data_IF_043446236750
#
_entry.id   IF_043446236750
#
_cell.length_a   1.000
_cell.length_b   1.000
_cell.length_c   1.000
_cell.angle_alpha   90.00
_cell.angle_beta   90.00
_cell.angle_gamma   90.00
#
_symmetry.space_group_name_H-M   'P 1'
#
loop_
_entity.id
_entity.type
_entity.pdbx_description
1 polymer ?
#
# COMPACT_ATOMS: atom_id res chain seq x y z
N UNK A 1 20.11 18.21 32.72
CA UNK A 1 19.90 17.59 31.96
C UNK A 1 19.20 16.64 31.94
N UNK A 2 18.24 16.25 33.11
CA UNK A 2 17.64 14.81 33.47
C UNK A 2 16.16 15.41 32.22
N UNK A 3 15.32 15.67 31.93
CA UNK A 3 14.19 15.22 31.09
C UNK A 3 14.80 15.40 30.27
N UNK A 4 15.66 15.91 29.10
CA UNK A 4 15.90 15.44 27.81
C UNK A 4 16.24 14.23 27.91
N UNK A 5 17.27 13.02 28.66
CA UNK A 5 17.36 12.06 28.45
C UNK A 5 16.32 11.37 28.80
N UNK A 6 15.53 11.69 29.30
CA UNK A 6 13.88 10.93 30.06
C UNK A 6 13.12 11.01 28.82
N UNK A 7 12.98 11.98 28.36
CA UNK A 7 11.87 11.90 27.14
C UNK A 7 13.00 11.29 25.63
N UNK A 8 13.95 11.06 25.65
CA UNK A 8 14.98 10.60 24.81
C UNK A 8 14.63 9.25 24.64
N UNK A 9 14.67 8.75 26.09
CA UNK A 9 14.44 6.97 26.72
C UNK A 9 12.47 6.66 26.24
N UNK A 10 12.11 7.37 26.48
CA UNK A 10 10.37 7.32 26.05
C UNK A 10 10.00 7.90 24.63
N UNK A 11 10.53 8.30 24.06
CA UNK A 11 10.68 8.41 22.62
C UNK A 11 11.08 7.25 21.94
N UNK A 12 12.13 6.56 22.20
CA UNK A 12 13.21 5.47 22.14
C UNK A 12 12.07 4.39 22.25
N UNK A 13 11.27 4.18 21.59
CA UNK A 13 10.06 3.16 21.46
C UNK A 13 11.35 1.89 22.02
N UNK A 14 11.29 1.39 23.50
CA UNK A 14 11.96 -0.21 23.90
C UNK A 14 11.14 -1.02 23.14
N UNK A 15 11.18 -1.43 22.00
CA UNK A 15 10.33 -2.04 21.16
C UNK A 15 11.05 -3.33 21.47
N UNK A 16 10.06 -4.57 22.58
CA UNK A 16 10.82 -5.66 23.08
C UNK A 16 11.15 -6.85 21.57
N UNK A 17 11.71 -6.72 21.36
CA UNK A 17 12.25 -8.38 20.33
C UNK A 17 11.48 -9.70 21.30
N UNK A 18 10.66 -10.12 20.24
CA UNK A 18 10.02 -11.16 21.45
C UNK A 18 10.97 -12.75 21.45
N UNK A 19 12.32 -12.01 21.03
CA UNK A 19 13.57 -13.38 20.84
C UNK A 19 14.55 -12.98 21.99
N UNK A 20 14.18 -11.44 22.49
CA UNK A 20 15.24 -11.63 23.83
C UNK A 20 16.26 -10.76 23.19
N UNK A 21 17.07 -10.74 22.48
CA UNK A 21 18.13 -9.92 22.26
C UNK A 21 17.69 -8.24 21.65
N UNK A 22 18.00 -7.45 22.69
CA UNK A 22 17.96 -5.88 21.85
C UNK A 22 18.96 -6.02 20.90
N UNK A 23 18.54 -5.42 19.80
CA UNK A 23 19.65 -4.87 18.37
C UNK A 23 19.29 -3.54 18.48
N UNK A 24 20.42 -2.80 18.47
CA UNK A 24 20.24 -1.42 18.25
C UNK A 24 19.40 -0.87 16.68
N UNK A 25 18.04 0.18 16.36
CA UNK A 25 17.67 0.02 15.16
C UNK A 25 18.78 0.17 14.32
N UNK A 26 19.37 -0.44 13.31
CA UNK A 26 20.00 0.28 12.13
C UNK A 26 19.17 0.68 11.18
N UNK A 27 19.47 1.68 10.57
CA UNK A 27 18.97 2.01 9.38
C UNK A 27 18.10 1.05 8.26
N UNK A 28 18.57 0.37 8.53
CA UNK A 28 18.32 -1.36 7.35
C UNK A 28 17.51 -2.53 8.20
N UNK A 29 17.61 -2.63 9.34
CA UNK A 29 16.73 -3.51 10.00
C UNK A 29 16.31 -3.23 11.22
N UNK A 30 14.58 -3.40 10.94
CA UNK A 30 13.67 -2.55 12.27
C UNK A 30 12.65 -3.34 11.67
N UNK A 31 11.90 -3.23 13.18
CA UNK A 31 10.57 -4.40 12.92
C UNK A 31 9.72 -4.48 12.00
N UNK A 32 9.60 -2.98 11.82
CA UNK A 32 8.60 -2.85 10.38
C UNK A 32 8.41 -3.85 9.05
N UNK A 33 9.89 -3.53 8.94
CA UNK A 33 10.75 -4.42 7.85
C UNK A 33 10.89 -5.88 7.79
N UNK A 34 10.78 -6.09 9.01
CA UNK A 34 10.91 -7.97 8.99
C UNK A 34 9.38 -8.65 8.38
N UNK A 35 9.76 -9.69 8.33
CA UNK A 35 8.37 -10.38 7.37
C UNK A 35 7.72 -10.90 8.42
N UNK A 36 6.46 -10.94 8.50
CA UNK A 36 5.03 -10.53 9.28
C UNK A 36 4.98 -12.13 10.00
N UNK A 37 5.26 -12.30 11.39
CA UNK A 37 5.19 -13.90 11.98
C UNK A 37 3.96 -14.09 11.85
N UNK A 38 3.81 -15.61 12.15
CA UNK A 38 2.43 -16.27 11.79
C UNK A 38 1.20 -16.11 12.39
N UNK A 39 1.76 -15.72 13.79
CA UNK A 39 0.80 -15.38 15.08
C UNK A 39 -0.15 -14.00 14.28
N UNK A 40 0.38 -13.20 13.54
CA UNK A 40 -0.57 -11.34 13.12
C UNK A 40 -0.76 -11.74 11.91
N UNK A 41 -0.90 -13.04 11.55
CA UNK A 41 -1.20 -13.24 9.69
C UNK A 41 -3.03 -13.13 9.97
N UNK A 42 -3.43 -12.48 9.98
CA UNK A 42 -5.22 -12.54 10.74
C UNK A 42 -6.17 -12.73 8.95
N UNK A 43 -5.27 -12.24 8.27
CA UNK A 43 -6.38 -11.97 7.03
C UNK A 43 -6.48 -13.31 6.27
N UNK A 44 -8.17 -13.40 6.31
CA UNK A 44 -8.62 -14.57 5.59
C UNK A 44 -9.07 -14.11 3.96
N UNK A 45 -9.62 -15.22 3.17
CA UNK A 45 -9.97 -14.65 2.06
C UNK A 45 -10.69 -13.82 1.73
N UNK A 46 -11.69 -13.92 2.62
CA UNK A 46 -13.05 -12.84 2.74
C UNK A 46 -12.64 -11.76 3.29
N UNK A 47 -11.91 -11.49 3.84
CA UNK A 47 -11.12 -10.39 4.10
C UNK A 47 -10.14 -9.63 3.14
N UNK A 48 -9.65 -9.97 2.38
CA UNK A 48 -9.47 -10.06 1.17
C UNK A 48 -10.07 -9.57 0.43
N UNK A 49 -11.36 -10.49 -0.24
CA UNK A 49 -12.11 -9.86 -1.15
C UNK A 49 -12.71 -8.87 -0.61
N UNK A 50 -13.48 -8.74 0.89
CA UNK A 50 -14.11 -7.44 1.02
C UNK A 50 -13.27 -6.41 1.00
N UNK A 51 -12.10 -6.39 1.30
CA UNK A 51 -10.77 -5.30 1.12
C UNK A 51 -10.76 -4.55 -0.38
N UNK A 52 -10.36 -5.62 -1.10
CA UNK A 52 -10.78 -4.84 -2.53
C UNK A 52 -11.77 -4.58 -3.02
N UNK A 53 -13.31 -5.08 -2.90
CA UNK A 53 -14.43 -4.70 -3.33
C UNK A 53 -14.07 -3.23 -2.24
N UNK A 54 -14.11 -2.81 -1.45
CA UNK A 54 -14.07 -1.31 -0.54
C UNK A 54 -13.18 -0.45 -1.21
N UNK A 55 -11.95 -1.32 -1.62
CA UNK A 55 -10.78 -0.07 -2.00
C UNK A 55 -11.25 0.44 -3.84
N UNK A 56 -12.19 -0.77 -3.82
CA UNK A 56 -12.60 0.06 -5.57
C UNK A 56 -14.04 0.30 -5.78
N UNK A 57 -14.50 0.27 -4.57
CA UNK A 57 -15.94 1.30 -4.31
C UNK A 57 -15.53 3.01 -4.04
N UNK A 58 -15.11 3.45 -5.23
CA UNK A 58 -13.89 5.41 -4.78
C UNK A 58 -15.39 5.34 -5.87
N UNK A 59 -15.70 6.79 -5.39
CA UNK A 59 -16.46 8.10 -6.35
C UNK A 59 -15.41 8.02 -7.96
N UNK A 60 -14.15 7.82 -7.87
CA UNK A 60 -13.05 8.23 -9.15
C UNK A 60 -13.59 7.23 -10.46
N UNK A 61 -13.92 5.65 -9.78
CA UNK A 61 -14.36 4.96 -10.45
C UNK A 61 -15.57 4.68 -11.12
N UNK A 62 -16.05 5.07 -10.10
CA UNK A 62 -18.13 5.60 -10.54
C UNK A 62 -18.02 6.64 -11.61
N UNK A 63 -16.85 7.41 -11.56
CA UNK A 63 -17.04 8.50 -13.09
C UNK A 63 -16.16 8.08 -14.09
N UNK A 64 -15.34 7.16 -14.14
CA UNK A 64 -14.65 6.19 -15.53
C UNK A 64 -15.75 6.35 -16.45
N UNK A 65 -16.87 5.44 -16.22
CA UNK A 65 -17.88 4.73 -17.00
C UNK A 65 -19.07 6.40 -17.50
N UNK A 66 -18.91 7.46 -17.09
CA UNK A 66 -19.46 8.45 -17.53
C UNK A 66 -18.61 9.45 -18.37
N UNK A 67 -17.11 9.55 -17.87
CA UNK A 67 -16.42 9.85 -18.93
C UNK A 67 -16.06 9.12 -20.25
N UNK A 68 -16.29 7.51 -20.18
CA UNK A 68 -16.25 7.05 -21.51
C UNK A 68 -17.35 7.56 -22.63
N UNK A 69 -18.74 7.76 -21.81
CA UNK A 69 -19.73 8.00 -22.27
C UNK A 69 -19.52 9.39 -23.12
N UNK A 70 -18.81 10.55 -22.48
CA UNK A 70 -18.52 12.06 -22.66
C UNK A 70 -17.77 11.80 -23.98
N UNK A 71 -16.75 10.66 -24.27
CA UNK A 71 -16.14 10.79 -25.25
C UNK A 71 -16.65 10.09 -26.96
N UNK A 72 -17.85 9.85 -26.87
CA UNK A 72 -18.67 9.20 -27.59
C UNK A 72 -19.40 7.90 -27.99
N UNK A 73 -18.52 7.17 -26.81
CA UNK A 73 -19.01 5.20 -26.86
C UNK A 73 -20.08 5.50 -26.29
N UNK A 74 -20.81 4.49 -27.24
CA UNK A 74 -21.71 3.45 -26.94
C UNK A 74 -22.32 3.10 -25.18
N UNK A 75 -23.04 3.39 -24.42
CA UNK A 75 -23.14 2.94 -23.26
C UNK A 75 -22.56 1.29 -23.07
N UNK A 76 -23.00 0.26 -24.03
CA UNK A 76 -22.04 -0.67 -24.14
C UNK A 76 -20.73 -1.02 -24.51
N UNK A 77 -20.06 -0.08 -25.34
CA UNK A 77 -18.79 -0.12 -25.30
C UNK A 77 -18.15 0.58 -24.20
N UNK A 78 -18.23 1.42 -23.32
CA UNK A 78 -17.92 2.39 -22.28
C UNK A 78 -17.69 0.93 -21.18
N UNK A 79 -18.91 0.26 -21.10
CA UNK A 79 -18.96 -0.66 -19.62
C UNK A 79 -18.16 -1.63 -20.44
N UNK A 80 -17.92 -2.32 -21.55
CA UNK A 80 -16.80 -3.43 -21.50
C UNK A 80 -15.44 -2.72 -22.02
N UNK A 81 -15.18 -1.56 -22.06
CA UNK A 81 -14.33 -0.98 -21.96
C UNK A 81 -13.98 -1.05 -20.41
N UNK A 82 -14.59 -0.29 -19.81
CA UNK A 82 -14.24 -0.31 -17.92
C UNK A 82 -13.87 -1.48 -17.55
N UNK A 83 -14.77 -2.64 -17.81
CA UNK A 83 -14.49 -3.78 -17.25
C UNK A 83 -13.63 -4.78 -17.73
N UNK A 84 -12.87 -4.34 -18.96
CA UNK A 84 -11.80 -4.87 -19.49
C UNK A 84 -10.35 -4.49 -18.88
N UNK A 85 -10.36 -2.91 -18.75
CA UNK A 85 -9.39 -2.60 -18.14
C UNK A 85 -9.29 -2.84 -17.01
N UNK A 86 -10.47 -3.04 -15.94
CA UNK A 86 -10.15 -3.55 -14.42
C UNK A 86 -9.78 -5.05 -14.39
N UNK A 87 -10.29 -5.80 -15.48
CA UNK A 87 -10.05 -7.26 -15.49
C UNK A 87 -7.92 -7.18 -16.02
N UNK A 88 -7.73 -6.51 -16.68
CA UNK A 88 -6.15 -6.52 -17.07
C UNK A 88 -5.38 -6.07 -15.89
N UNK A 89 -6.04 -4.64 -15.20
CA UNK A 89 -5.41 -4.23 -13.94
C UNK A 89 -5.75 -4.96 -12.72
N UNK A 90 -6.38 -6.11 -12.55
CA UNK A 90 -6.68 -7.08 -11.70
C UNK A 90 -5.04 -8.20 -11.82
N UNK A 91 -5.55 -8.34 -13.06
CA UNK A 91 -4.31 -9.65 -13.18
C UNK A 91 -2.97 -8.94 -13.09
N UNK A 92 -2.75 -7.58 -13.47
CA UNK A 92 -0.91 -7.39 -13.33
C UNK A 92 -0.61 -7.31 -11.66
N UNK A 93 -2.43 -6.43 -11.26
CA UNK A 93 -2.09 -6.62 -9.61
C UNK A 93 -1.73 -8.16 -8.89
N UNK A 94 -2.27 -9.23 -9.27
CA UNK A 94 -2.63 -10.41 -9.01
C UNK A 94 -0.81 -11.24 -9.23
N UNK A 95 0.12 -11.00 -9.80
CA UNK A 95 0.90 -11.10 -10.43
C UNK A 95 2.36 -10.23 -9.70
N UNK A 96 1.88 -8.49 -9.88
CA UNK A 96 2.60 -8.53 -8.41
C UNK A 96 2.54 -8.53 -7.08
N UNK A 97 1.13 -8.91 -6.75
CA UNK A 97 0.94 -9.32 -5.42
C UNK A 97 1.55 -10.87 -4.76
N UNK A 98 1.81 -11.47 -5.66
CA UNK A 98 2.51 -12.80 -5.61
C UNK A 98 3.79 -13.02 -4.82
N UNK A 99 4.72 -11.54 -4.70
CA UNK A 99 6.35 -11.53 -4.52
C UNK A 99 5.76 -11.47 -3.49
N UNK A 100 4.90 -10.72 -2.87
CA UNK A 100 4.44 -10.12 -1.08
C UNK A 100 3.64 -11.42 -0.77
N UNK A 101 2.70 -12.05 -1.48
CA UNK A 101 2.19 -13.25 -0.32
C UNK A 101 3.20 -14.09 -0.35
N UNK A 102 4.12 -14.41 -0.99
CA UNK A 102 5.02 -15.52 -0.87
C UNK A 102 6.71 -15.46 0.24
N UNK A 103 6.64 -14.32 -0.13
CA UNK A 103 7.96 -13.53 0.87
C UNK A 103 7.82 -13.08 2.20
N UNK A 104 6.12 -12.62 2.13
CA UNK A 104 5.28 -11.72 3.35
C UNK A 104 6.20 -10.72 4.03
N UNK A 105 6.99 -10.01 2.98
CA UNK A 105 8.02 -8.75 2.89
C UNK A 105 7.14 -7.49 2.30
N UNK A 106 7.52 -6.37 3.05
CA UNK A 106 6.88 -5.08 2.64
C UNK A 106 7.68 -4.23 1.46
N UNK A 107 6.75 -4.13 0.46
CA UNK A 107 7.48 -3.31 -1.32
C UNK A 107 8.78 -3.09 -0.92
N UNK A 108 9.20 -2.09 -0.05
CA UNK A 108 10.43 -1.30 -0.02
C UNK A 108 11.19 -2.50 0.17
N UNK A 109 11.29 -3.78 0.75
CA UNK A 109 12.33 -4.77 1.09
C UNK A 109 12.81 -5.51 -0.08
N UNK A 110 11.02 -5.82 -0.55
CA UNK A 110 11.67 -6.47 -2.59
C UNK A 110 11.81 -5.26 -3.36
N UNK A 111 12.04 -4.00 -3.51
CA UNK A 111 12.48 -3.30 -4.47
C UNK A 111 14.17 -3.01 -3.78
N UNK A 112 14.46 -3.17 -2.83
CA UNK A 112 15.85 -3.69 -2.68
C UNK A 112 16.41 -4.52 -3.30
N UNK A 113 15.68 -6.00 -3.71
CA UNK A 113 16.52 -7.57 -4.33
C UNK A 113 16.75 -6.68 -5.74
N UNK A 114 16.11 -5.78 -6.63
CA UNK A 114 16.46 -5.36 -7.52
C UNK A 114 16.93 -4.43 -7.67
N UNK A 115 16.94 -2.91 -7.17
CA UNK A 115 17.43 -1.62 -7.25
C UNK A 115 18.79 -1.38 -6.42
N UNK A 116 19.17 -2.78 -5.62
CA UNK A 116 20.05 -2.29 -4.38
C UNK A 116 19.46 -1.65 -3.09
N UNK A 117 20.36 -1.15 -2.70
CA UNK A 117 20.25 -0.65 -1.30
C UNK A 117 20.27 0.78 -1.35
N UNK A 118 20.74 1.74 -1.36
CA UNK A 118 20.09 2.78 -2.34
C UNK A 118 19.59 2.98 -3.31
N UNK A 119 19.13 2.35 -4.42
CA UNK A 119 18.57 2.49 -5.55
C UNK A 119 16.73 2.41 -5.45
N UNK A 120 16.65 1.85 -4.05
CA UNK A 120 15.06 1.35 -3.63
C UNK A 120 14.59 2.40 -3.17
N UNK A 121 15.66 3.79 -2.67
CA UNK A 121 14.90 4.85 -2.19
C UNK A 121 13.81 5.14 -3.23
N UNK A 122 14.42 5.23 -4.33
CA UNK A 122 14.16 5.95 -5.79
C UNK A 122 12.31 5.58 -5.79
N UNK A 123 11.95 4.61 -6.07
CA UNK A 123 10.98 3.48 -6.14
C UNK A 123 9.45 3.87 -5.31
N UNK A 124 10.43 3.45 -3.96
CA UNK A 124 9.90 4.18 -2.82
C UNK A 124 9.09 5.54 -2.44
N UNK A 125 10.01 6.45 -3.09
CA UNK A 125 9.99 7.78 -2.79
C UNK A 125 8.68 7.76 -3.97
N UNK A 126 8.95 7.57 -4.86
CA UNK A 126 7.87 7.73 -6.31
C UNK A 126 6.76 7.14 -6.06
N UNK A 127 6.61 6.32 -5.57
CA UNK A 127 4.95 5.35 -4.71
C UNK A 127 4.51 6.16 -3.62
N UNK A 128 5.55 6.54 -2.58
CA UNK A 128 4.91 7.24 -1.80
C UNK A 128 4.40 8.77 -1.86
N UNK A 129 5.07 9.62 -3.05
CA UNK A 129 4.70 10.78 -3.13
C UNK A 129 3.26 10.43 -4.39
N UNK A 130 2.60 9.29 -5.28
CA UNK A 130 1.48 8.86 -5.76
C UNK A 130 0.38 8.70 -4.88
N UNK A 131 0.39 8.27 -3.97
CA UNK A 131 -0.42 7.85 -2.58
C UNK A 131 -0.56 9.35 -1.88
N UNK A 132 -0.05 10.11 -2.17
CA UNK A 132 -0.28 11.97 -1.25
C UNK A 132 -1.11 12.27 -2.03
N UNK A 133 -0.46 12.36 -3.46
CA UNK A 133 -1.89 12.64 -4.47
C UNK A 133 -2.87 12.36 -4.44
N UNK A 134 -2.62 10.66 -4.84
CA UNK A 134 -4.18 10.14 -4.30
C UNK A 134 -5.24 10.27 -3.00
N UNK A 135 -4.57 10.22 -1.91
CA UNK A 135 -4.99 10.60 -0.72
C UNK A 135 -5.91 12.06 -0.87
N UNK A 136 -5.01 13.13 -1.98
CA UNK A 136 -5.47 14.36 -1.87
C UNK A 136 -6.81 14.24 -3.06
N UNK A 137 -6.60 13.45 -3.87
CA UNK A 137 -8.22 13.34 -4.53
C UNK A 137 -9.57 12.99 -3.79
N UNK A 138 -9.32 12.09 -3.12
CA UNK A 138 -9.99 10.80 -2.29
C UNK A 138 -10.62 11.99 -1.41
N UNK A 139 -9.79 13.03 -0.54
CA UNK A 139 -10.39 13.86 0.31
C UNK A 139 -10.85 14.98 -0.21
N UNK A 140 -10.60 15.74 -1.57
CA UNK A 140 -11.39 16.40 -2.19
C UNK A 140 -12.77 15.88 -2.89
N UNK A 141 -12.78 14.76 -3.35
CA UNK A 141 -14.07 13.66 -3.57
C UNK A 141 -14.80 13.99 -2.47
N UNK A 142 -14.21 13.47 -1.16
CA UNK A 142 -14.79 13.33 0.07
C UNK A 142 -15.80 14.60 0.53
N UNK A 143 -14.94 15.72 0.36
CA UNK A 143 -15.71 17.18 1.05
C UNK A 143 -16.67 17.55 -0.01
N UNK A 144 -16.62 16.86 -1.27
CA UNK A 144 -17.65 17.32 -2.65
C UNK A 144 -18.86 16.99 -1.96
N UNK A 145 -18.96 15.37 -0.80
CA UNK A 145 -20.13 15.17 -0.30
C UNK A 145 -20.93 15.59 0.55
N UNK A 146 -20.16 16.44 1.44
CA UNK A 146 -20.62 17.38 2.72
C UNK A 146 -21.09 18.63 2.15
#
# INVERSE_FOLDING_TARGET
MSKLSRLHELLIVKRTQRDGVERPVDMLDNDSIRPTPVKDRTWSQLTYMMFWFSATANVSNLYTASTGMSMGLTMWEAIGCSFGGQILAGALMAVNGRAGAMYRIPFPVLCRSSFGHWGALWPTFNRAAMSIVWNGVNTVQGGQCL
#
